data_IF_313302903611
#
_entry.id   IF_313302903611
#
_cell.length_a   1.000
_cell.length_b   1.000
_cell.length_c   1.000
_cell.angle_alpha   90.00
_cell.angle_beta   90.00
_cell.angle_gamma   90.00
#
_symmetry.space_group_name_H-M   'P 1'
#
loop_
_entity.id
_entity.type
_entity.pdbx_description
1 polymer ?
#
# COMPACT_ATOMS: atom_id res chain seq x y z
N UNK A 1 17.49 23.81 13.20
CA UNK A 1 16.94 22.68 13.12
C UNK A 1 16.16 21.90 13.63
N UNK A 2 15.12 21.34 12.39
CA UNK A 2 14.16 20.70 12.96
C UNK A 2 15.01 19.31 12.91
N UNK A 3 14.68 18.53 14.42
CA UNK A 3 15.42 16.98 14.30
C UNK A 3 14.26 15.78 13.85
N UNK A 4 14.48 15.14 13.75
CA UNK A 4 13.72 14.01 12.69
C UNK A 4 12.83 13.51 13.81
N UNK A 5 12.96 13.36 15.36
CA UNK A 5 11.79 13.64 16.83
C UNK A 5 10.96 14.23 16.59
N UNK A 6 11.28 15.89 16.21
CA UNK A 6 9.91 16.74 15.93
C UNK A 6 9.46 16.64 14.67
N UNK A 7 9.92 15.70 13.63
CA UNK A 7 8.97 15.30 12.09
C UNK A 7 7.83 14.31 12.71
N UNK A 8 8.55 13.02 13.35
CA UNK A 8 7.19 12.11 14.33
C UNK A 8 6.53 12.72 15.07
N UNK A 9 6.82 13.40 15.60
CA UNK A 9 5.51 14.14 16.57
C UNK A 9 4.70 15.31 16.02
N UNK A 10 5.19 15.66 14.84
CA UNK A 10 4.25 16.54 14.12
C UNK A 10 3.11 16.15 13.08
N UNK A 11 4.17 14.44 12.47
CA UNK A 11 2.75 13.88 11.70
C UNK A 11 1.92 12.55 12.74
N UNK A 12 2.51 12.46 13.88
CA UNK A 12 1.40 11.81 14.96
C UNK A 12 0.58 12.72 15.00
N UNK A 13 0.89 13.77 15.93
CA UNK A 13 -0.06 15.16 15.87
C UNK A 13 -1.68 14.85 15.20
N UNK A 14 -1.00 15.04 13.90
CA UNK A 14 -1.58 15.63 12.16
C UNK A 14 -2.70 14.37 12.19
N UNK A 15 -1.80 13.18 12.49
CA UNK A 15 -2.84 12.01 12.16
C UNK A 15 -3.89 11.88 13.22
N UNK A 16 -3.56 11.99 14.44
CA UNK A 16 -4.72 11.98 15.58
C UNK A 16 -5.78 13.04 15.10
N UNK A 17 -5.47 14.30 15.41
CA UNK A 17 -6.13 14.95 14.54
C UNK A 17 -7.10 15.08 13.65
N UNK A 18 -6.73 14.40 12.88
CA UNK A 18 -7.58 14.02 10.94
C UNK A 18 -8.27 12.69 11.46
N UNK A 19 -7.50 12.07 12.18
CA UNK A 19 -8.72 10.65 12.92
C UNK A 19 -10.10 11.23 13.82
N UNK A 20 -9.11 12.31 14.39
CA UNK A 20 -11.25 12.93 15.16
C UNK A 20 -11.59 13.72 14.33
N UNK A 21 -10.73 14.92 13.79
CA UNK A 21 -11.13 15.52 12.95
C UNK A 21 -12.46 15.92 11.90
N UNK A 22 -11.85 15.05 11.14
CA UNK A 22 -12.28 14.44 9.89
C UNK A 22 -13.72 13.36 9.90
N UNK A 23 -13.49 12.63 10.89
CA UNK A 23 -14.56 11.78 11.04
C UNK A 23 -15.73 13.36 11.87
N UNK A 24 -15.29 14.11 12.72
CA UNK A 24 -16.72 14.97 13.39
C UNK A 24 -16.48 15.86 11.92
N UNK A 25 -16.16 16.22 11.05
CA UNK A 25 -16.02 17.22 10.05
C UNK A 25 -17.14 16.14 8.41
N UNK A 26 -16.91 14.84 8.64
CA UNK A 26 -17.96 14.17 7.54
C UNK A 26 -19.37 13.99 8.20
N UNK A 27 -18.89 13.36 9.68
CA UNK A 27 -20.33 13.32 10.21
C UNK A 27 -21.39 14.60 9.92
N UNK A 28 -20.59 16.15 9.97
CA UNK A 28 -21.38 17.01 10.51
C UNK A 28 -21.97 17.46 8.33
N UNK A 29 -21.12 17.10 7.78
CA UNK A 29 -21.50 17.39 6.55
C UNK A 29 -22.66 16.84 6.15
N UNK A 30 -22.91 15.11 6.95
CA UNK A 30 -24.76 14.44 6.46
C UNK A 30 -25.49 15.01 7.67
N UNK A 31 -25.35 15.21 8.31
CA UNK A 31 -26.48 15.62 9.67
C UNK A 31 -26.96 17.21 9.19
N UNK A 32 -28.67 17.12 8.06
CA UNK A 32 -29.16 18.32 8.32
C UNK A 32 -30.42 18.48 9.44
N UNK A 33 -29.98 17.64 10.32
CA UNK A 33 -30.61 17.85 11.80
C UNK A 33 -30.03 18.45 12.40
N UNK A 34 -30.87 19.27 13.39
CA UNK A 34 -30.01 19.38 14.83
C UNK A 34 -29.44 18.25 15.78
N UNK A 35 -29.37 17.52 15.63
CA UNK A 35 -28.27 16.20 16.98
C UNK A 35 -27.23 16.81 17.19
N UNK A 36 -27.07 16.96 18.26
CA UNK A 36 -25.63 17.46 18.39
C UNK A 36 -24.78 16.35 18.62
N UNK A 37 -23.50 16.86 17.89
CA UNK A 37 -22.52 16.20 17.42
C UNK A 37 -22.03 15.03 18.68
N UNK A 38 -22.77 13.94 18.50
CA UNK A 38 -22.25 12.51 19.85
C UNK A 38 -20.42 12.32 19.82
N UNK A 39 -20.15 12.94 20.83
CA UNK A 39 -18.54 13.00 21.34
C UNK A 39 -18.36 11.39 21.09
N UNK A 40 -17.33 11.00 20.47
CA UNK A 40 -17.09 9.81 20.37
C UNK A 40 -16.41 9.96 21.57
N UNK A 41 -16.65 8.76 22.65
CA UNK A 41 -16.18 8.23 23.60
C UNK A 41 -15.33 7.23 23.31
N UNK A 42 -14.13 7.42 23.05
CA UNK A 42 -12.85 6.40 23.29
C UNK A 42 -12.28 5.77 24.68
N UNK A 43 -12.51 4.86 25.38
CA UNK A 43 -12.31 3.85 26.47
C UNK A 43 -10.79 4.63 26.92
N UNK A 44 -10.74 4.63 28.14
CA UNK A 44 -9.41 5.38 28.67
C UNK A 44 -8.32 3.54 28.58
N UNK A 45 -8.50 2.71 28.28
CA UNK A 45 -7.71 1.58 28.42
C UNK A 45 -7.95 1.41 26.43
N UNK A 46 -8.33 1.97 25.94
CA UNK A 46 -7.97 1.71 24.35
C UNK A 46 -6.70 2.68 24.09
N UNK A 47 -6.69 4.07 24.87
CA UNK A 47 -5.31 4.72 24.56
C UNK A 47 -4.05 4.68 25.47
N UNK A 48 -3.17 4.60 24.46
CA UNK A 48 -2.09 4.10 25.44
C UNK A 48 -1.10 5.59 25.35
N UNK A 49 -1.00 5.95 26.98
CA UNK A 49 -0.37 7.44 26.15
C UNK A 49 1.51 7.01 25.80
N UNK A 50 1.73 8.46 24.76
CA UNK A 50 3.06 7.78 24.28
C UNK A 50 4.11 7.65 25.26
N UNK A 51 4.18 8.49 26.50
CA UNK A 51 4.96 7.90 27.57
C UNK A 51 5.43 6.72 27.93
N UNK A 52 4.34 6.42 27.74
CA UNK A 52 4.12 4.67 28.17
C UNK A 52 4.50 3.60 27.23
N UNK A 53 4.75 3.84 25.96
CA UNK A 53 5.43 3.41 24.87
C UNK A 53 7.10 3.21 25.48
N UNK A 54 7.38 1.66 25.27
CA UNK A 54 9.17 1.79 24.98
C UNK A 54 9.87 2.62 23.99
N UNK A 55 10.65 3.15 24.29
CA UNK A 55 11.32 4.13 23.91
C UNK A 55 12.42 2.96 22.98
N UNK A 56 12.58 2.60 21.93
CA UNK A 56 13.52 1.05 21.28
C UNK A 56 14.96 2.14 20.69
N UNK A 57 15.61 2.43 21.63
CA UNK A 57 17.37 2.86 21.77
C UNK A 57 18.03 2.58 20.64
N UNK A 58 18.02 1.19 19.88
CA UNK A 58 18.61 1.15 18.79
C UNK A 58 17.26 0.03 17.67
N UNK A 59 16.49 0.43 16.90
CA UNK A 59 15.90 -0.96 15.70
C UNK A 59 16.44 -1.54 15.21
N UNK A 60 18.12 -1.74 14.99
CA UNK A 60 18.63 -2.21 14.55
C UNK A 60 19.09 -4.04 15.52
N UNK A 61 18.40 -3.43 17.09
CA UNK A 61 18.70 -4.95 17.95
C UNK A 61 16.79 -5.61 17.59
N UNK A 62 16.34 -5.17 17.24
CA UNK A 62 14.92 -5.46 17.11
C UNK A 62 14.57 -6.25 15.60
N UNK A 63 15.40 -5.82 14.57
CA UNK A 63 15.46 -6.40 12.96
C UNK A 63 16.53 -6.79 12.86
N UNK A 64 16.18 -8.37 12.20
CA UNK A 64 17.39 -8.78 11.84
C UNK A 64 16.69 -8.91 9.80
N UNK A 65 18.10 -8.84 9.43
CA UNK A 65 18.04 -8.78 7.80
C UNK A 65 18.07 -9.81 7.57
N UNK A 66 17.02 -10.62 6.85
CA UNK A 66 16.52 -12.04 6.84
C UNK A 66 17.12 -11.85 4.55
N UNK A 67 17.05 -10.56 4.21
CA UNK A 67 18.00 -10.71 2.72
C UNK A 67 17.45 -9.44 2.20
N UNK A 68 18.27 -9.00 0.85
CA UNK A 68 17.81 -8.11 0.25
C UNK A 68 17.48 -8.35 -1.15
N UNK A 69 17.17 -7.90 -2.14
CA UNK A 69 16.55 -7.34 -3.34
C UNK A 69 16.57 -6.16 -4.25
N UNK A 70 17.41 -6.37 -5.29
CA UNK A 70 17.93 -5.21 -6.27
C UNK A 70 16.62 -5.38 -7.20
N UNK A 71 16.24 -4.38 -6.44
CA UNK A 71 14.95 -3.73 -8.22
C UNK A 71 15.34 -2.33 -8.71
N UNK A 72 14.64 -2.27 -9.78
CA UNK A 72 14.81 -1.03 -10.40
C UNK A 72 14.47 -0.09 -9.93
N UNK A 73 14.96 1.35 -10.21
CA UNK A 73 14.72 2.72 -8.71
C UNK A 73 12.95 2.94 -9.95
N UNK A 74 12.12 3.29 -8.45
CA UNK A 74 11.07 3.63 -8.75
C UNK A 74 10.30 2.09 -8.38
N UNK A 75 10.33 1.47 -8.54
CA UNK A 75 9.70 0.11 -8.20
C UNK A 75 8.87 0.37 -6.98
N UNK A 76 7.84 0.39 -6.94
CA UNK A 76 6.84 0.14 -5.58
C UNK A 76 6.47 -1.13 -4.99
N UNK A 77 6.40 -1.59 -3.67
CA UNK A 77 6.25 -2.69 -3.47
C UNK A 77 5.70 -2.59 -2.18
N UNK A 78 4.58 -4.28 -2.56
CA UNK A 78 3.36 -4.18 -1.33
C UNK A 78 3.66 -5.93 -1.15
N UNK A 79 3.73 -5.69 0.26
CA UNK A 79 3.70 -7.18 1.11
C UNK A 79 2.44 -7.46 1.63
N UNK A 80 1.47 -8.72 1.61
CA UNK A 80 0.32 -8.77 1.61
C UNK A 80 0.74 -10.10 2.89
N UNK A 81 1.73 -10.84 2.56
CA UNK A 81 2.02 -12.18 3.26
C UNK A 81 3.49 -12.10 3.66
N UNK A 82 4.14 -12.82 4.14
CA UNK A 82 5.72 -13.52 4.23
C UNK A 82 6.05 -14.16 3.49
N UNK A 83 5.70 -14.56 2.26
CA UNK A 83 5.71 -15.66 1.21
C UNK A 83 6.34 -14.55 0.19
N UNK A 84 5.67 -13.40 -0.32
CA UNK A 84 5.97 -13.33 -1.77
C UNK A 84 5.14 -11.61 -1.35
N UNK A 85 5.96 -10.36 -2.45
CA UNK A 85 5.81 -9.02 -2.46
C UNK A 85 5.00 -9.00 -3.75
N UNK A 86 4.35 -8.12 -4.20
CA UNK A 86 3.86 -7.51 -4.89
C UNK A 86 4.48 -6.13 -5.90
N UNK A 87 5.04 -6.44 -7.03
CA UNK A 87 5.80 -5.43 -7.60
C UNK A 87 5.80 -4.71 -8.79
N UNK A 88 5.05 -3.15 -8.69
CA UNK A 88 5.14 -2.22 -9.85
C UNK A 88 6.55 -1.83 -10.48
N UNK A 89 7.17 -2.62 -11.47
CA UNK A 89 8.43 -2.53 -11.95
C UNK A 89 7.94 -1.61 -13.15
N UNK A 90 8.66 -0.03 -12.82
CA UNK A 90 8.64 0.90 -14.05
C UNK A 90 9.44 0.30 -14.99
N UNK A 91 9.20 0.56 -16.33
CA UNK A 91 9.87 0.17 -17.69
C UNK A 91 10.70 1.83 -18.76
N UNK A 92 11.23 1.26 -19.15
CA UNK A 92 12.07 2.22 -19.67
C UNK A 92 11.44 2.67 -21.12
N UNK A 93 10.52 1.88 -21.70
CA UNK A 93 9.34 2.58 -22.40
C UNK A 93 8.37 3.47 -22.29
N UNK A 94 8.03 4.08 -23.16
CA UNK A 94 6.66 4.71 -22.88
C UNK A 94 5.36 4.24 -22.61
N UNK A 95 5.44 2.46 -23.04
CA UNK A 95 4.60 1.91 -22.76
C UNK A 95 5.05 0.37 -23.30
N UNK A 96 4.86 -0.40 -22.17
CA UNK A 96 4.07 -0.35 -21.00
C UNK A 96 4.56 0.80 -19.83
N UNK A 97 3.80 1.39 -19.11
CA UNK A 97 4.49 2.23 -18.10
C UNK A 97 4.90 2.03 -17.21
N UNK A 98 4.76 0.45 -16.39
CA UNK A 98 4.78 -0.50 -15.44
C UNK A 98 4.28 -2.24 -15.71
N UNK A 99 5.56 -2.98 -15.43
CA UNK A 99 5.18 -4.29 -15.61
C UNK A 99 5.02 -4.61 -14.26
N UNK A 100 4.29 -6.04 -13.80
CA UNK A 100 4.15 -6.68 -12.55
C UNK A 100 5.05 -7.99 -12.34
N UNK A 101 5.88 -7.49 -11.10
CA UNK A 101 6.87 -8.31 -10.82
C UNK A 101 6.05 -9.34 -9.12
N UNK A 102 6.89 -10.36 -9.33
CA UNK A 102 6.84 -11.15 -8.11
C UNK A 102 7.77 -11.94 -7.44
N UNK A 103 8.01 -10.88 -6.11
CA UNK A 103 9.16 -11.04 -5.45
C UNK A 103 9.18 -12.02 -4.12
N UNK A 104 9.66 -13.10 -4.69
CA UNK A 104 10.05 -14.08 -3.42
C UNK A 104 11.09 -13.36 -2.37
N UNK A 105 10.32 -13.83 -1.20
CA UNK A 105 10.75 -13.24 -0.15
C UNK A 105 11.74 -14.16 0.83
N UNK A 106 11.55 -15.37 0.26
CA UNK A 106 12.29 -16.40 0.63
C UNK A 106 13.89 -16.28 0.28
N UNK A 107 14.01 -16.03 -1.52
CA UNK A 107 14.78 -16.08 -2.11
C UNK A 107 15.84 -14.45 -2.57
N UNK A 108 15.21 -13.77 -2.35
CA UNK A 108 15.04 -12.58 -2.84
C UNK A 108 14.84 -12.14 -4.36
N UNK A 109 14.36 -12.88 -4.98
CA UNK A 109 14.16 -13.15 -6.68
C UNK A 109 13.42 -12.35 -6.84
N UNK A 110 12.79 -11.38 -7.85
CA UNK A 110 12.00 -10.33 -8.41
C UNK A 110 11.73 -11.36 -9.72
N UNK A 111 10.69 -12.25 -10.10
CA UNK A 111 10.16 -12.50 -11.76
C UNK A 111 9.27 -11.78 -12.23
N UNK A 112 8.97 -11.22 -13.03
CA UNK A 112 8.20 -10.46 -14.12
C UNK A 112 7.25 -12.10 -14.51
N UNK A 113 5.74 -11.24 -13.88
CA UNK A 113 4.31 -12.56 -14.34
C UNK A 113 3.76 -11.72 -14.91
N UNK A 114 3.59 -10.22 -15.23
CA UNK A 114 2.37 -9.63 -16.05
C UNK A 114 3.33 -8.41 -16.55
N UNK A 115 4.11 -8.33 -18.19
CA UNK A 115 4.10 -7.60 -18.80
C UNK A 115 3.56 -6.56 -19.46
N UNK A 116 2.40 -6.83 -19.65
CA UNK A 116 1.08 -5.95 -20.48
C UNK A 116 -0.11 -6.21 -19.84
N UNK A 117 -0.60 -4.76 -20.11
CA UNK A 117 -2.18 -4.52 -19.15
C UNK A 117 -2.89 -5.61 -20.38
N UNK A 118 -4.28 -6.18 -19.71
CA UNK A 118 -5.06 -7.54 -20.26
C UNK A 118 -5.87 -5.96 -21.48
N UNK A 119 -6.22 -4.44 -20.98
CA UNK A 119 -6.67 -4.00 -22.04
C UNK A 119 -5.30 -2.94 -22.73
N UNK A 120 -4.34 -3.22 -22.64
CA UNK A 120 -3.40 -2.35 -23.64
C UNK A 120 -3.98 -1.77 -24.88
N UNK A 121 -4.47 -2.97 -25.66
CA UNK A 121 -5.01 -2.76 -27.11
C UNK A 121 -6.14 -1.87 -27.25
N UNK A 122 -6.63 -1.18 -25.70
CA UNK A 122 -7.69 -0.48 -25.66
C UNK A 122 -7.58 0.82 -25.10
N UNK A 123 -6.09 0.79 -24.66
CA UNK A 123 -5.09 1.92 -23.91
C UNK A 123 -4.98 2.21 -22.31
N UNK A 124 -5.43 1.17 -21.73
CA UNK A 124 -5.20 0.43 -20.40
C UNK A 124 -3.46 0.20 -20.01
N UNK A 125 -3.50 0.62 -19.05
CA UNK A 125 -2.15 0.60 -18.22
C UNK A 125 -2.12 0.31 -16.92
N UNK A 126 -1.37 -0.69 -17.01
CA UNK A 126 -1.43 -1.53 -15.05
C UNK A 126 -0.91 0.17 -13.92
N UNK A 127 -1.93 0.31 -12.97
CA UNK A 127 -1.22 1.25 -12.12
C UNK A 127 -1.19 0.48 -10.72
N UNK A 128 -2.15 -0.32 -10.02
CA UNK A 128 -1.46 -0.77 -9.00
C UNK A 128 -1.58 -2.34 -8.89
N UNK A 129 -1.17 -3.15 -7.77
CA UNK A 129 -0.60 -4.44 -8.06
C UNK A 129 -1.03 -4.66 -5.91
N UNK A 130 -1.69 -5.66 -5.77
CA UNK A 130 -1.24 -6.85 -5.11
C UNK A 130 -1.46 -7.93 -5.33
N UNK A 131 -0.31 -8.71 -4.35
CA UNK A 131 -0.21 -10.25 -4.63
C UNK A 131 -0.27 -11.26 -2.73
N UNK A 132 -0.41 -11.98 -2.75
CA UNK A 132 0.05 -13.19 -2.20
C UNK A 132 0.04 -14.68 -2.21
N UNK A 133 0.59 -15.77 -1.88
CA UNK A 133 0.81 -16.77 -2.14
C UNK A 133 -0.50 -17.61 -2.89
N UNK A 134 -1.43 -17.19 -3.06
CA UNK A 134 -2.71 -17.64 -3.68
C UNK A 134 -3.27 -16.67 -4.91
N UNK A 135 -2.74 -15.93 -4.71
CA UNK A 135 -3.39 -15.16 -6.48
C UNK A 135 -2.53 -13.69 -5.97
N UNK A 136 -2.71 -13.06 -7.67
CA UNK A 136 -2.79 -11.45 -7.83
C UNK A 136 -3.67 -10.30 -8.05
N UNK A 137 -4.06 -9.50 -7.75
CA UNK A 137 -4.92 -8.59 -8.08
C UNK A 137 -4.21 -7.31 -8.37
N UNK A 138 -4.84 -7.06 -9.39
CA UNK A 138 -4.10 -5.71 -9.89
C UNK A 138 -5.14 -4.52 -10.34
N UNK A 139 -5.20 -3.11 -11.12
CA UNK A 139 -6.15 -3.01 -11.53
C UNK A 139 -5.30 -2.10 -13.29
N UNK A 140 -6.19 -1.62 -13.86
CA UNK A 140 -5.80 -1.32 -15.12
C UNK A 140 -6.71 0.11 -15.35
N UNK A 141 -5.79 0.84 -15.83
CA UNK A 141 -6.49 2.41 -16.04
C UNK A 141 -6.43 2.93 -17.38
N UNK A 142 -7.51 3.18 -17.71
CA UNK A 142 -7.15 4.42 -19.01
C UNK A 142 -7.80 5.73 -18.52
N UNK A 143 -6.76 6.89 -18.31
CA UNK A 143 -6.25 7.94 -17.25
C UNK A 143 -7.02 9.12 -18.39
N UNK A 144 -6.82 9.04 -19.79
CA UNK A 144 -7.91 9.66 -20.69
C UNK A 144 -9.49 10.01 -20.31
N UNK A 145 -10.06 8.61 -20.52
CA UNK A 145 -11.46 8.10 -20.28
C UNK A 145 -11.73 8.15 -18.64
N UNK A 146 -11.01 8.05 -17.93
CA UNK A 146 -11.25 7.96 -16.25
C UNK A 146 -11.89 6.85 -16.64
N UNK A 147 -11.10 5.79 -17.38
CA UNK A 147 -12.06 4.47 -16.62
C UNK A 147 -10.63 3.33 -16.05
N UNK A 148 -11.53 2.51 -15.39
CA UNK A 148 -10.82 1.72 -14.28
C UNK A 148 -11.27 0.08 -14.48
N UNK A 149 -10.23 -0.47 -15.08
CA UNK A 149 -10.78 -2.11 -14.36
C UNK A 149 -9.62 -2.98 -13.38
N UNK A 150 -10.43 -3.80 -12.57
CA UNK A 150 -9.57 -4.77 -11.83
C UNK A 150 -9.75 -5.91 -12.22
N UNK A 151 -8.66 -6.73 -12.36
CA UNK A 151 -7.99 -8.05 -12.35
C UNK A 151 -7.97 -8.93 -11.78
N UNK A 152 -8.71 -9.70 -11.36
CA UNK A 152 -7.74 -10.87 -10.67
C UNK A 152 -7.02 -12.41 -11.37
N UNK A 153 -6.16 -12.83 -10.82
CA UNK A 153 -5.58 -14.37 -10.88
C UNK A 153 -5.44 -15.37 -9.75
N UNK A 154 -5.50 -16.40 -10.08
CA UNK A 154 -4.36 -17.25 -9.05
C UNK A 154 -2.88 -17.40 -9.56
N UNK A 155 -2.42 -17.63 -8.45
CA UNK A 155 -1.02 -17.64 -8.29
C UNK A 155 -0.32 -19.28 -8.20
N UNK A 156 0.06 -20.04 -9.32
CA UNK A 156 0.75 -21.33 -8.65
C UNK A 156 2.31 -21.00 -8.67
N UNK A 157 3.05 -20.59 -7.76
CA UNK A 157 4.56 -20.23 -7.37
C UNK A 157 4.52 -19.11 -8.49
N UNK A 158 5.07 -18.97 -9.72
CA UNK A 158 5.57 -17.79 -10.74
C UNK A 158 4.24 -17.86 -11.73
N UNK A 159 3.77 -18.98 -11.99
CA UNK A 159 2.62 -18.97 -13.45
C UNK A 159 1.18 -18.19 -12.60
N UNK A 160 1.01 -17.22 -13.49
CA UNK A 160 -0.17 -16.41 -13.43
C UNK A 160 -1.27 -17.39 -14.02
N UNK A 161 -2.44 -17.56 -13.37
CA UNK A 161 -3.47 -18.38 -14.39
C UNK A 161 -4.23 -16.70 -15.33
N UNK A 162 -5.68 -17.62 -15.65
CA UNK A 162 -6.21 -16.57 -16.90
C UNK A 162 -7.06 -15.59 -15.81
N UNK A 163 -6.61 -13.92 -16.35
CA UNK A 163 -7.44 -12.85 -15.39
C UNK A 163 -8.80 -13.23 -15.75
N UNK A 164 -9.18 -12.68 -14.40
CA UNK A 164 -10.72 -12.54 -14.75
C UNK A 164 -11.30 -11.38 -13.62
#
# INVERSE_FOLDING_TARGET
MLTRRHFLYGVAGVAALAAVGGGAAWAAGRSGDDDALKTLKVPENAVTAQTDLEEMENYEDAVTLAGSAKLPFGTLVWCSDDAVAACLLPTETAKPLAEVGLLDLSSAECTTIIEHAVGEAEGFEIYDVRANSAGVVWTEADILDNVWRVYAASLSDTTLGEPQ
#
